data_IF_342322460889
#
_entry.id   IF_342322460889
#
_cell.length_a   1.000
_cell.length_b   1.000
_cell.length_c   1.000
_cell.angle_alpha   90.00
_cell.angle_beta   90.00
_cell.angle_gamma   90.00
#
_symmetry.space_group_name_H-M   'P 1'
#
loop_
_entity.id
_entity.type
_entity.pdbx_description
1 polymer ?
2 water ?
#
# COMPACT_ATOMS: atom_id res chain seq x y z
N UNK A 2 27.43 13.38 -3.90
CA UNK A 2 26.04 13.57 -3.47
C UNK A 2 25.41 12.19 -3.28
N UNK A 3 24.75 11.99 -2.15
CA UNK A 3 24.10 10.72 -1.86
C UNK A 3 22.71 10.72 -2.49
N UNK A 4 22.44 9.74 -3.35
CA UNK A 4 21.14 9.65 -4.00
C UNK A 4 20.23 8.57 -3.44
N UNK A 5 18.99 8.93 -3.16
CA UNK A 5 17.98 8.01 -2.61
C UNK A 5 16.85 7.78 -3.60
N UNK A 6 16.61 6.53 -3.92
CA UNK A 6 15.54 6.19 -4.84
C UNK A 6 14.24 5.87 -4.10
N UNK A 7 13.15 6.52 -4.53
CA UNK A 7 11.82 6.35 -3.94
C UNK A 7 11.11 5.25 -4.74
N UNK A 8 10.89 4.11 -4.09
CA UNK A 8 10.26 2.97 -4.74
C UNK A 8 8.89 2.62 -4.22
N UNK A 9 8.12 1.92 -5.04
CA UNK A 9 6.81 1.43 -4.63
C UNK A 9 6.99 -0.07 -4.78
N UNK A 10 7.11 -0.76 -3.65
CA UNK A 10 7.31 -2.20 -3.65
C UNK A 10 8.66 -2.52 -4.29
N UNK A 11 8.90 -3.74 -4.73
CA UNK A 11 10.23 -4.01 -5.28
C UNK A 11 10.32 -4.28 -6.75
N UNK A 12 9.31 -3.82 -7.48
CA UNK A 12 9.22 -4.00 -8.91
C UNK A 12 10.40 -3.38 -9.66
N UNK A 13 10.78 -2.16 -9.29
CA UNK A 13 11.85 -1.45 -9.98
C UNK A 13 13.21 -1.53 -9.29
N UNK A 14 13.35 -2.42 -8.32
CA UNK A 14 14.61 -2.54 -7.59
C UNK A 14 15.70 -3.33 -8.30
N UNK A 15 15.32 -4.19 -9.24
CA UNK A 15 16.28 -5.02 -9.94
C UNK A 15 17.34 -4.28 -10.76
N UNK A 16 17.12 -3.00 -11.03
CA UNK A 16 18.09 -2.24 -11.82
C UNK A 16 18.95 -1.32 -10.97
N UNK A 17 18.70 -1.28 -9.66
CA UNK A 17 19.47 -0.42 -8.77
C UNK A 17 20.89 -0.92 -8.59
N UNK A 18 21.83 0.02 -8.47
CA UNK A 18 23.23 -0.29 -8.29
C UNK A 18 23.81 0.62 -7.20
N UNK A 19 24.47 0.03 -6.21
CA UNK A 19 25.04 0.78 -5.10
C UNK A 19 26.07 1.81 -5.55
N UNK A 20 26.54 1.67 -6.79
CA UNK A 20 27.52 2.59 -7.33
C UNK A 20 26.94 3.99 -7.52
N UNK A 21 25.63 4.06 -7.72
CA UNK A 21 24.95 5.34 -7.92
C UNK A 21 23.84 5.61 -6.90
N UNK A 22 23.14 4.55 -6.51
CA UNK A 22 22.07 4.69 -5.52
C UNK A 22 22.49 4.01 -4.22
N UNK A 23 22.61 4.80 -3.16
CA UNK A 23 23.04 4.23 -1.88
C UNK A 23 21.90 3.86 -0.96
N UNK A 24 20.73 4.44 -1.18
CA UNK A 24 19.60 4.14 -0.31
C UNK A 24 18.28 4.22 -1.07
N UNK A 25 17.29 3.51 -0.56
CA UNK A 25 15.98 3.51 -1.17
C UNK A 25 14.93 3.74 -0.10
N UNK A 26 13.92 4.54 -0.45
CA UNK A 26 12.83 4.79 0.47
C UNK A 26 11.77 3.78 0.06
N UNK A 27 11.50 2.81 0.91
CA UNK A 27 10.53 1.77 0.61
C UNK A 27 9.12 2.12 1.09
N UNK A 28 8.18 2.14 0.15
CA UNK A 28 6.79 2.41 0.50
C UNK A 28 5.88 1.84 -0.59
N UNK A 29 4.59 2.05 -0.43
CA UNK A 29 3.65 1.57 -1.43
C UNK A 29 2.74 2.76 -1.70
N UNK A 30 1.76 2.58 -2.58
CA UNK A 30 0.80 3.64 -2.88
C UNK A 30 1.44 5.00 -3.12
N UNK A 31 2.35 5.12 -4.10
CA UNK A 31 2.95 6.41 -4.37
C UNK A 31 1.96 7.42 -4.92
N UNK A 32 0.82 6.93 -5.40
CA UNK A 32 -0.21 7.82 -5.94
C UNK A 32 -0.72 8.76 -4.86
N UNK A 33 -0.64 8.34 -3.60
CA UNK A 33 -1.13 9.17 -2.51
C UNK A 33 0.04 9.77 -1.74
N UNK A 34 1.25 9.60 -2.28
CA UNK A 34 2.44 10.14 -1.64
C UNK A 34 3.26 9.10 -0.91
N UNK A 35 2.76 7.87 -0.86
CA UNK A 35 3.49 6.80 -0.20
C UNK A 35 2.98 6.38 1.17
N UNK A 36 2.78 5.08 1.34
CA UNK A 36 2.32 4.57 2.63
C UNK A 36 3.21 3.40 3.03
N UNK A 37 2.94 2.86 4.20
CA UNK A 37 3.70 1.73 4.70
C UNK A 37 3.41 0.52 3.84
N UNK A 38 4.46 -0.12 3.28
CA UNK A 38 4.31 -1.31 2.44
C UNK A 38 3.94 -2.53 3.26
N UNK A 39 3.52 -3.61 2.59
CA UNK A 39 3.13 -4.83 3.29
C UNK A 39 4.33 -5.45 4.01
N UNK A 40 4.05 -6.35 4.95
CA UNK A 40 5.10 -7.01 5.71
C UNK A 40 6.02 -7.80 4.77
N UNK A 41 5.42 -8.52 3.84
CA UNK A 41 6.21 -9.30 2.89
C UNK A 41 7.15 -8.44 2.08
N UNK A 42 6.69 -7.28 1.64
CA UNK A 42 7.52 -6.38 0.85
C UNK A 42 8.70 -5.87 1.68
N UNK A 43 8.46 -5.50 2.93
CA UNK A 43 9.53 -4.99 3.79
C UNK A 43 10.60 -6.06 4.04
N UNK A 44 10.18 -7.26 4.39
CA UNK A 44 11.11 -8.35 4.66
C UNK A 44 11.96 -8.70 3.44
N UNK A 45 11.31 -8.93 2.31
CA UNK A 45 12.02 -9.29 1.10
C UNK A 45 12.85 -8.15 0.51
N UNK A 46 12.31 -6.94 0.52
CA UNK A 46 13.02 -5.81 -0.02
C UNK A 46 14.31 -5.57 0.78
N UNK A 47 14.20 -5.59 2.10
CA UNK A 47 15.38 -5.38 2.96
C UNK A 47 16.47 -6.40 2.67
N UNK A 48 16.10 -7.66 2.55
CA UNK A 48 17.07 -8.72 2.29
C UNK A 48 17.63 -8.57 0.88
N UNK A 49 16.78 -8.23 -0.08
CA UNK A 49 17.21 -8.06 -1.46
C UNK A 49 18.15 -6.88 -1.60
N UNK A 50 17.78 -5.73 -1.02
CA UNK A 50 18.61 -4.54 -1.11
C UNK A 50 19.89 -4.68 -0.30
N UNK A 51 19.81 -5.21 0.91
CA UNK A 51 21.01 -5.39 1.72
C UNK A 51 22.00 -6.27 0.97
N UNK A 52 21.47 -7.27 0.27
CA UNK A 52 22.29 -8.19 -0.50
C UNK A 52 23.07 -7.43 -1.58
N UNK A 53 22.46 -6.36 -2.13
CA UNK A 53 23.11 -5.55 -3.16
C UNK A 53 23.85 -4.38 -2.54
N UNK A 54 23.94 -4.38 -1.20
CA UNK A 54 24.64 -3.32 -0.50
C UNK A 54 23.98 -1.94 -0.50
N UNK A 55 22.67 -1.91 -0.34
CA UNK A 55 21.98 -0.63 -0.31
C UNK A 55 21.06 -0.55 0.91
N UNK A 56 21.06 0.60 1.57
CA UNK A 56 20.24 0.83 2.76
C UNK A 56 18.78 1.01 2.40
N UNK A 57 17.93 0.77 3.39
CA UNK A 57 16.48 0.86 3.22
C UNK A 57 15.78 1.69 4.27
N UNK A 58 15.10 2.74 3.84
CA UNK A 58 14.35 3.60 4.76
C UNK A 58 12.87 3.26 4.54
N UNK A 59 12.22 2.71 5.56
CA UNK A 59 10.83 2.32 5.45
C UNK A 59 9.82 3.40 5.81
N UNK A 61 6.57 5.05 7.15
CA UNK A 61 5.62 4.78 8.21
C UNK A 61 4.52 5.84 8.08
N UNK A 62 3.46 5.48 7.35
CA UNK A 62 2.32 6.35 7.12
C UNK A 62 1.12 5.42 6.92
N UNK A 63 0.14 5.47 7.84
CA UNK A 63 -1.08 4.67 7.85
C UNK A 63 -2.08 4.90 6.73
N UNK A 64 -1.90 5.99 5.98
CA UNK A 64 -2.76 6.32 4.86
C UNK A 64 -2.36 7.65 4.24
N UNK A 65 -3.05 8.03 3.18
CA UNK A 65 -2.75 9.29 2.52
C UNK A 65 -3.52 10.44 3.13
N UNK A 66 -3.35 11.63 2.56
CA UNK A 66 -4.03 12.79 3.08
C UNK A 66 -3.22 13.43 4.19
N UNK A 67 -3.92 13.98 5.17
CA UNK A 67 -3.36 14.65 6.35
C UNK A 67 -2.23 13.94 7.07
N UNK A 68 -1.59 14.69 7.95
CA UNK A 68 -0.53 14.20 8.81
C UNK A 68 -1.02 14.38 10.25
N UNK A 69 -2.34 14.56 10.40
CA UNK A 69 -2.94 14.71 11.72
C UNK A 69 -3.61 13.38 11.99
N UNK A 70 -2.91 12.50 12.70
CA UNK A 70 -3.43 11.17 12.97
C UNK A 70 -4.19 10.99 14.27
N UNK A 71 -5.23 10.16 14.21
CA UNK A 71 -6.03 9.87 15.39
C UNK A 71 -5.35 8.72 16.14
N UNK A 72 -5.86 8.43 17.33
CA UNK A 72 -5.28 7.37 18.17
C UNK A 72 -5.10 6.03 17.46
N UNK A 73 -6.13 5.58 16.76
CA UNK A 73 -6.08 4.30 16.06
C UNK A 73 -4.97 4.28 15.00
N UNK A 74 -4.82 5.39 14.28
CA UNK A 74 -3.79 5.50 13.25
C UNK A 74 -2.40 5.50 13.89
N UNK A 75 -2.29 6.09 15.09
CA UNK A 75 -1.01 6.11 15.79
C UNK A 75 -0.71 4.68 16.26
N UNK A 76 -1.74 3.92 16.58
CA UNK A 76 -1.58 2.53 17.02
C UNK A 76 -1.07 1.71 15.84
N UNK A 77 -1.53 2.05 14.64
CA UNK A 77 -1.12 1.37 13.43
C UNK A 77 0.37 1.63 13.17
N UNK A 79 2.69 2.58 15.30
CA UNK A 79 3.56 1.96 16.30
C UNK A 79 3.77 0.50 15.93
N UNK A 80 2.71 -0.16 15.49
CA UNK A 80 2.79 -1.57 15.10
C UNK A 80 3.68 -1.73 13.88
N UNK A 81 3.49 -0.88 12.88
CA UNK A 81 4.31 -0.98 11.68
C UNK A 81 5.77 -0.69 11.95
N UNK A 82 6.04 0.13 12.97
CA UNK A 82 7.42 0.44 13.33
C UNK A 82 8.08 -0.77 13.96
N UNK A 83 7.36 -1.46 14.83
CA UNK A 83 7.91 -2.65 15.49
C UNK A 83 8.31 -3.70 14.45
N UNK A 84 7.46 -3.90 13.46
CA UNK A 84 7.74 -4.86 12.41
C UNK A 84 8.92 -4.38 11.56
N UNK A 85 8.93 -3.10 11.20
CA UNK A 85 10.03 -2.56 10.39
C UNK A 85 11.38 -2.80 11.05
N UNK A 86 11.45 -2.60 12.36
CA UNK A 86 12.72 -2.81 13.05
C UNK A 86 13.07 -4.29 13.16
N UNK A 87 12.11 -5.15 13.46
CA UNK A 87 12.40 -6.57 13.57
C UNK A 87 12.83 -7.14 12.22
N UNK A 88 12.47 -6.45 11.14
CA UNK A 88 12.83 -6.88 9.80
C UNK A 88 14.14 -6.25 9.32
N UNK A 89 14.87 -5.66 10.28
CA UNK A 89 16.17 -5.05 10.04
C UNK A 89 16.21 -3.83 9.11
N UNK A 90 15.17 -3.00 9.15
CA UNK A 90 15.15 -1.80 8.32
C UNK A 90 16.24 -0.87 8.83
N UNK A 91 16.82 -0.09 7.93
CA UNK A 91 17.89 0.83 8.29
C UNK A 91 17.41 2.19 8.78
N UNK A 92 16.21 2.58 8.36
CA UNK A 92 15.66 3.87 8.77
C UNK A 92 14.15 3.87 8.69
N UNK A 93 13.53 4.79 9.44
CA UNK A 93 12.08 4.93 9.44
C UNK A 93 11.73 6.34 8.99
N UNK A 94 10.73 6.45 8.11
CA UNK A 94 10.30 7.73 7.57
C UNK A 94 8.87 8.02 8.03
N UNK A 95 8.70 9.10 8.80
CA UNK A 95 7.36 9.43 9.29
C UNK A 95 7.19 10.94 9.41
N UNK A 96 5.98 11.37 9.72
CA UNK A 96 5.72 12.80 9.88
C UNK A 96 4.36 13.01 10.48
N UNK A 97 4.32 13.67 11.63
CA UNK A 97 3.07 13.92 12.31
C UNK A 97 2.93 15.41 12.61
N UNK A 98 1.79 16.00 12.25
CA UNK A 98 1.53 17.41 12.48
C UNK A 98 0.24 17.63 13.23
N UNK A 99 0.15 18.76 13.92
CA UNK A 99 -1.05 19.13 14.67
C UNK A 99 -1.98 19.85 13.69
N UNK A 100 -3.22 20.06 14.12
CA UNK A 100 -4.22 20.74 13.31
C UNK A 100 -3.75 22.12 12.86
N UNK A 101 -2.82 22.71 13.62
CA UNK A 101 -2.30 24.03 13.27
C UNK A 101 -1.00 23.94 12.47
N UNK A 102 -0.77 22.79 11.85
CA UNK A 102 0.40 22.56 11.00
C UNK A 102 1.75 22.69 11.67
N UNK A 103 1.82 22.29 12.93
CA UNK A 103 3.07 22.32 13.67
C UNK A 103 3.45 20.90 14.00
N UNK A 104 4.72 20.69 14.33
CA UNK A 104 5.16 19.35 14.66
C UNK A 104 4.48 18.85 15.93
N UNK A 105 3.81 17.70 15.82
CA UNK A 105 3.13 17.12 16.97
C UNK A 105 4.16 16.33 17.78
N UNK A 106 4.88 17.04 18.65
CA UNK A 106 5.92 16.45 19.49
C UNK A 106 5.41 15.34 20.40
N UNK A 107 4.26 15.55 21.03
CA UNK A 107 3.72 14.54 21.93
C UNK A 107 3.41 13.23 21.21
N UNK A 108 2.84 13.31 20.01
CA UNK A 108 2.52 12.10 19.26
C UNK A 108 3.80 11.36 18.88
N UNK A 109 4.80 12.10 18.39
CA UNK A 109 6.06 11.47 18.00
C UNK A 109 6.75 10.81 19.18
N UNK A 110 6.74 11.47 20.34
CA UNK A 110 7.38 10.90 21.51
C UNK A 110 6.71 9.58 21.89
N UNK A 111 5.41 9.46 21.64
CA UNK A 111 4.68 8.23 21.96
C UNK A 111 5.24 7.05 21.14
N UNK A 112 5.77 7.35 19.96
CA UNK A 112 6.31 6.30 19.09
C UNK A 112 7.82 6.11 19.22
N UNK A 113 8.52 7.04 19.83
CA UNK A 113 9.97 6.91 19.96
C UNK A 113 10.46 5.59 20.55
N UNK A 114 9.86 5.14 21.66
CA UNK A 114 10.31 3.88 22.26
C UNK A 114 10.27 2.70 21.29
N UNK A 115 9.21 2.60 20.51
CA UNK A 115 9.09 1.50 19.54
C UNK A 115 10.19 1.56 18.49
N UNK A 116 10.65 2.78 18.18
CA UNK A 116 11.70 2.96 17.17
C UNK A 116 13.01 2.26 17.55
N UNK A 117 13.18 2.05 18.85
CA UNK A 117 14.36 1.36 19.36
C UNK A 117 15.68 1.90 18.83
N UNK A 118 15.79 3.23 18.77
CA UNK A 118 17.02 3.85 18.32
C UNK A 118 17.32 3.89 16.83
N UNK A 119 16.49 3.27 16.00
CA UNK A 119 16.80 3.32 14.57
C UNK A 119 16.79 4.77 14.08
N UNK A 120 17.56 5.06 13.01
CA UNK A 120 17.64 6.41 12.43
C UNK A 120 16.24 6.85 12.02
N UNK A 121 15.91 8.11 12.30
CA UNK A 121 14.59 8.64 11.96
C UNK A 121 14.63 9.81 11.00
N UNK A 122 13.71 9.79 10.04
CA UNK A 122 13.60 10.87 9.07
C UNK A 122 12.18 11.40 9.01
N UNK A 123 12.06 12.73 8.99
CA UNK A 123 10.78 13.44 8.93
C UNK A 123 10.59 13.76 7.44
N UNK A 124 9.45 13.37 6.87
CA UNK A 124 9.22 13.58 5.44
C UNK A 124 8.61 14.90 4.99
N UNK A 126 6.03 16.24 5.00
CA UNK A 126 5.06 16.93 5.85
C UNK A 126 5.69 18.21 6.40
N UNK A 127 7.03 18.25 6.40
CA UNK A 127 7.76 19.40 6.91
C UNK A 127 7.40 20.68 6.14
N UNK A 128 7.17 20.56 4.83
CA UNK A 128 6.84 21.72 4.01
C UNK A 128 5.49 22.37 4.36
N UNK A 129 4.60 21.64 5.03
CA UNK A 129 3.28 22.16 5.41
C UNK A 129 3.41 23.15 6.58
N UNK A 130 4.51 23.03 7.32
CA UNK A 130 4.77 23.90 8.45
C UNK A 130 4.93 25.35 7.96
N UNK A 131 4.28 26.32 8.64
CA UNK A 131 4.42 27.70 8.19
C UNK A 131 5.90 28.09 8.17
N UNK A 132 6.33 28.67 7.05
CA UNK A 132 7.72 29.06 6.84
C UNK A 132 8.36 29.81 8.01
N UNK A 133 7.55 30.48 8.82
CA UNK A 133 8.09 31.21 9.96
C UNK A 133 8.46 30.27 11.11
N UNK A 134 7.71 29.18 11.26
CA UNK A 134 7.96 28.20 12.32
C UNK A 134 8.84 27.04 11.84
N UNK A 135 9.36 27.19 10.63
CA UNK A 135 10.21 26.18 10.00
C UNK A 135 11.49 25.90 10.80
N UNK A 136 12.23 26.96 11.10
CA UNK A 136 13.49 26.82 11.83
C UNK A 136 13.35 26.22 13.22
N UNK A 137 12.28 26.58 13.93
CA UNK A 137 12.04 26.03 15.26
C UNK A 137 11.77 24.53 15.14
N UNK A 138 11.02 24.17 14.11
CA UNK A 138 10.69 22.77 13.86
C UNK A 138 11.96 21.94 13.75
N UNK A 139 13.00 22.52 13.13
CA UNK A 139 14.27 21.83 12.98
C UNK A 139 14.85 21.55 14.35
N UNK A 140 14.87 22.57 15.21
CA UNK A 140 15.38 22.43 16.57
C UNK A 140 14.62 21.34 17.29
N UNK A 141 13.30 21.30 17.09
CA UNK A 141 12.47 20.29 17.72
C UNK A 141 12.81 18.91 17.20
N UNK A 142 13.06 18.80 15.90
CA UNK A 142 13.41 17.51 15.31
C UNK A 142 14.76 17.05 15.84
N UNK A 143 15.67 17.99 16.05
CA UNK A 143 16.99 17.68 16.59
C UNK A 143 16.82 17.15 18.02
N UNK A 144 15.94 17.82 18.77
CA UNK A 144 15.69 17.44 20.15
C UNK A 144 15.02 16.07 20.23
N UNK A 145 14.21 15.74 19.23
CA UNK A 145 13.52 14.47 19.18
C UNK A 145 14.44 13.35 18.71
N UNK A 146 15.68 13.69 18.38
CA UNK A 146 16.64 12.69 17.94
C UNK A 146 16.52 12.22 16.50
N UNK A 147 15.98 13.06 15.62
CA UNK A 147 15.82 12.74 14.21
C UNK A 147 17.16 12.86 13.47
N UNK A 148 17.37 11.99 12.48
CA UNK A 148 18.60 11.98 11.68
C UNK A 148 18.58 12.90 10.46
N UNK A 149 17.47 12.93 9.74
CA UNK A 149 17.37 13.82 8.59
C UNK A 149 15.95 14.25 8.28
N UNK A 150 15.85 15.23 7.41
CA UNK A 150 14.58 15.81 7.00
C UNK A 150 14.51 15.85 5.48
N UNK A 151 13.43 15.29 4.95
CA UNK A 151 13.15 15.28 3.52
C UNK A 151 12.17 16.42 3.28
N UNK A 152 12.57 17.38 2.45
CA UNK A 152 11.71 18.52 2.18
C UNK A 152 11.80 19.02 0.75
N UNK A 153 10.77 19.76 0.34
CA UNK A 153 10.67 20.31 -1.00
C UNK A 153 11.02 21.79 -0.99
N UNK A 154 10.79 22.45 0.14
CA UNK A 154 11.07 23.88 0.23
C UNK A 154 9.86 24.75 0.02
N UNK A 155 8.72 24.12 -0.28
CA UNK A 155 7.46 24.83 -0.49
C UNK A 155 6.35 23.79 -0.37
N UNK A 156 5.12 24.23 -0.10
CA UNK A 156 4.03 23.28 0.05
C UNK A 156 2.96 23.32 -1.02
N UNK A 157 3.09 24.25 -1.96
CA UNK A 157 2.12 24.39 -3.03
C UNK A 157 2.52 23.65 -4.31
N UNK A 158 3.66 22.97 -4.27
CA UNK A 158 4.11 22.21 -5.42
C UNK A 158 4.89 23.00 -6.46
N UNK A 159 5.40 24.17 -6.10
CA UNK A 159 6.16 24.99 -7.02
C UNK A 159 7.47 24.29 -7.38
N UNK A 160 8.12 24.74 -8.46
CA UNK A 160 9.39 24.13 -8.88
C UNK A 160 10.42 24.27 -7.76
N UNK A 161 11.04 23.16 -7.39
CA UNK A 161 12.04 23.15 -6.34
C UNK A 161 13.19 24.13 -6.66
N UNK A 162 13.45 24.32 -7.95
CA UNK A 162 14.51 25.23 -8.39
C UNK A 162 14.29 26.65 -7.84
N UNK A 163 13.04 27.00 -7.54
CA UNK A 163 12.73 28.32 -7.03
C UNK A 163 12.77 28.39 -5.51
N UNK A 164 13.16 27.31 -4.86
CA UNK A 164 13.22 27.30 -3.39
C UNK A 164 14.65 27.33 -2.86
N UNK A 165 15.59 27.56 -3.75
CA UNK A 165 17.00 27.58 -3.40
C UNK A 165 17.31 28.43 -2.17
N UNK A 166 16.87 29.69 -2.18
CA UNK A 166 17.13 30.56 -1.05
C UNK A 166 16.64 30.01 0.28
N UNK A 167 15.39 29.57 0.32
CA UNK A 167 14.81 29.02 1.54
C UNK A 167 15.52 27.74 2.00
N UNK A 168 15.74 26.82 1.07
CA UNK A 168 16.39 25.56 1.41
C UNK A 168 17.79 25.81 1.95
N UNK A 169 18.49 26.79 1.39
CA UNK A 169 19.83 27.07 1.86
C UNK A 169 19.81 27.63 3.27
N UNK A 170 18.80 28.46 3.54
CA UNK A 170 18.66 29.05 4.88
C UNK A 170 18.43 27.95 5.92
N UNK A 171 17.68 26.92 5.53
CA UNK A 171 17.38 25.80 6.43
C UNK A 171 18.63 24.98 6.70
N UNK A 172 19.44 24.79 5.65
CA UNK A 172 20.68 24.04 5.78
C UNK A 172 21.65 24.77 6.71
N UNK A 173 21.75 26.08 6.52
CA UNK A 173 22.64 26.89 7.34
C UNK A 173 22.17 26.88 8.80
N UNK A 174 20.86 26.96 8.99
CA UNK A 174 20.30 26.94 10.33
C UNK A 174 20.46 25.57 10.97
N UNK A 175 20.35 24.52 10.17
CA UNK A 175 20.50 23.14 10.68
C UNK A 175 21.91 22.99 11.23
N UNK A 176 22.86 23.68 10.63
CA UNK A 176 24.25 23.66 11.08
C UNK A 176 24.78 22.28 11.43
N UNK A 177 24.61 21.33 10.50
CA UNK A 177 25.07 19.96 10.66
C UNK A 177 24.51 19.19 11.84
N UNK A 178 23.49 19.73 12.50
CA UNK A 178 22.89 19.02 13.63
C UNK A 178 21.94 17.95 13.11
N UNK A 179 21.54 18.11 11.87
CA UNK A 179 20.63 17.16 11.25
C UNK A 179 20.74 17.33 9.74
N UNK A 180 20.68 16.21 9.01
CA UNK A 180 20.80 16.23 7.55
C UNK A 180 19.56 16.69 6.82
N UNK A 181 19.77 17.47 5.76
CA UNK A 181 18.68 17.96 4.95
C UNK A 181 18.73 17.25 3.59
N UNK A 183 16.76 16.86 -0.26
CA UNK A 183 15.77 17.46 -1.14
C UNK A 183 14.94 16.40 -1.85
N UNK A 184 13.66 16.70 -2.01
CA UNK A 184 12.73 15.80 -2.67
C UNK A 184 11.63 16.60 -3.36
N UNK A 185 10.83 15.91 -4.18
CA UNK A 185 9.74 16.55 -4.88
C UNK A 185 10.22 17.28 -6.12
N UNK A 186 10.18 16.61 -7.28
CA UNK A 186 10.62 17.24 -8.50
C UNK A 186 12.13 17.19 -8.66
N UNK A 187 12.79 16.36 -7.87
CA UNK A 187 14.23 16.22 -7.94
C UNK A 187 14.57 15.06 -8.88
N UNK A 188 15.18 15.38 -10.02
CA UNK A 188 15.55 14.38 -11.01
C UNK A 188 17.05 14.34 -11.27
N UNK A 189 17.46 13.47 -12.19
CA UNK A 189 18.87 13.33 -12.54
C UNK A 189 19.38 14.55 -13.30
N UNK A 190 18.48 15.48 -13.62
CA UNK A 190 18.89 16.67 -14.36
C UNK A 190 19.12 17.90 -13.52
N UNK A 191 18.51 17.94 -12.34
CA UNK A 191 18.68 19.12 -11.50
C UNK A 191 19.25 18.87 -10.11
N UNK A 192 19.31 17.61 -9.70
CA UNK A 192 19.79 17.28 -8.36
C UNK A 192 21.19 17.81 -8.04
N UNK A 193 22.09 17.78 -9.03
CA UNK A 193 23.44 18.26 -8.80
C UNK A 193 23.47 19.77 -8.59
N UNK A 194 22.78 20.50 -9.46
CA UNK A 194 22.71 21.95 -9.38
C UNK A 194 22.05 22.38 -8.07
N UNK A 195 20.90 21.79 -7.76
CA UNK A 195 20.19 22.14 -6.53
C UNK A 195 21.05 21.95 -5.28
N UNK A 196 21.80 20.85 -5.23
CA UNK A 196 22.66 20.56 -4.09
C UNK A 196 23.82 21.55 -3.93
N UNK A 197 24.49 21.89 -5.03
CA UNK A 197 25.61 22.82 -4.92
C UNK A 197 25.18 24.24 -4.55
N UNK A 198 23.98 24.63 -4.96
CA UNK A 198 23.49 25.98 -4.67
C UNK A 198 22.85 26.11 -3.29
N UNK A 199 22.59 24.97 -2.64
CA UNK A 199 21.96 25.00 -1.32
C UNK A 199 22.83 24.43 -0.22
N UNK A 200 23.80 23.61 -0.61
CA UNK A 200 24.68 22.99 0.38
C UNK A 200 24.14 21.63 0.79
N UNK A 201 23.06 21.19 0.14
CA UNK A 201 22.46 19.88 0.44
C UNK A 201 23.32 18.79 -0.18
N UNK A 202 23.51 17.68 0.54
CA UNK A 202 24.32 16.57 0.03
C UNK A 202 23.55 15.29 -0.24
N UNK A 203 22.22 15.35 -0.13
CA UNK A 203 21.38 14.18 -0.36
C UNK A 203 20.14 14.52 -1.19
N UNK A 204 19.86 13.70 -2.19
CA UNK A 204 18.71 13.93 -3.05
C UNK A 204 17.81 12.70 -3.12
N UNK A 205 16.50 12.97 -3.07
CA UNK A 205 15.47 11.94 -3.10
C UNK A 205 14.60 12.10 -4.34
N UNK A 206 14.20 10.98 -4.95
CA UNK A 206 13.36 11.07 -6.12
C UNK A 206 13.07 9.75 -6.81
N UNK A 207 11.94 9.70 -7.53
CA UNK A 207 11.56 8.50 -8.26
C UNK A 207 12.36 8.42 -9.55
N UNK A 208 12.81 9.57 -10.04
CA UNK A 208 13.60 9.61 -11.26
C UNK A 208 14.97 10.23 -10.96
N UNK A 209 15.56 9.83 -9.84
CA UNK A 209 16.86 10.35 -9.41
C UNK A 209 17.98 9.89 -10.34
N UNK A 210 17.75 8.79 -11.04
CA UNK A 210 18.74 8.22 -11.97
C UNK A 210 18.23 8.22 -13.41
N UNK B 2 -29.21 -9.48 -0.55
CA UNK B 2 -27.92 -9.46 -1.22
C UNK B 2 -26.83 -9.07 -0.23
N UNK B 3 -25.71 -9.81 -0.26
CA UNK B 3 -24.59 -9.55 0.62
C UNK B 3 -23.70 -8.49 -0.04
N UNK B 4 -23.47 -7.37 0.64
CA UNK B 4 -22.65 -6.29 0.09
C UNK B 4 -21.25 -6.22 0.72
N UNK B 5 -20.25 -6.09 -0.14
CA UNK B 5 -18.86 -6.01 0.30
C UNK B 5 -18.25 -4.66 -0.06
N UNK B 6 -17.72 -3.97 0.93
CA UNK B 6 -17.10 -2.68 0.69
C UNK B 6 -15.59 -2.81 0.45
N UNK B 7 -15.12 -2.19 -0.62
CA UNK B 7 -13.72 -2.21 -1.00
C UNK B 7 -13.05 -0.97 -0.39
N UNK B 8 -12.19 -1.19 0.59
CA UNK B 8 -11.54 -0.10 1.29
C UNK B 8 -10.04 0.01 1.03
N UNK B 9 -9.50 1.20 1.27
CA UNK B 9 -8.06 1.42 1.16
C UNK B 9 -7.73 1.86 2.58
N UNK B 10 -7.07 0.98 3.33
CA UNK B 10 -6.72 1.27 4.71
C UNK B 10 -8.01 1.45 5.52
N UNK B 11 -7.95 2.05 6.70
CA UNK B 11 -9.18 2.15 7.46
C UNK B 11 -9.78 3.52 7.64
N UNK B 12 -9.41 4.41 6.73
CA UNK B 12 -9.90 5.77 6.73
C UNK B 12 -11.42 5.88 6.64
N UNK B 13 -12.01 5.12 5.72
CA UNK B 13 -13.45 5.17 5.52
C UNK B 13 -14.26 4.09 6.23
N UNK B 14 -13.63 3.39 7.17
CA UNK B 14 -14.33 2.32 7.88
C UNK B 14 -15.24 2.78 9.00
N UNK B 15 -15.00 3.97 9.55
CA UNK B 15 -15.80 4.48 10.66
C UNK B 15 -17.29 4.65 10.40
N UNK B 16 -17.69 4.66 9.13
CA UNK B 16 -19.11 4.84 8.81
C UNK B 16 -19.80 3.53 8.43
N UNK B 17 -19.05 2.44 8.39
CA UNK B 17 -19.63 1.14 8.03
C UNK B 17 -20.54 0.60 9.11
N UNK B 18 -21.61 -0.06 8.68
CA UNK B 18 -22.58 -0.66 9.58
C UNK B 18 -22.92 -2.07 9.11
N UNK B 19 -22.83 -3.04 10.01
CA UNK B 19 -23.11 -4.44 9.68
C UNK B 19 -24.53 -4.66 9.18
N UNK B 20 -25.39 -3.66 9.40
CA UNK B 20 -26.77 -3.75 8.97
C UNK B 20 -26.89 -3.73 7.44
N UNK B 21 -25.91 -3.11 6.78
CA UNK B 21 -25.90 -3.01 5.32
C UNK B 21 -24.65 -3.61 4.68
N UNK B 22 -23.51 -3.45 5.34
CA UNK B 22 -22.26 -3.99 4.84
C UNK B 22 -21.82 -5.15 5.72
N UNK B 23 -21.74 -6.35 5.15
CA UNK B 23 -21.35 -7.50 5.94
C UNK B 23 -19.88 -7.85 5.84
N UNK B 24 -19.20 -7.36 4.80
CA UNK B 24 -17.80 -7.69 4.65
C UNK B 24 -17.05 -6.56 3.96
N UNK B 25 -15.75 -6.48 4.21
CA UNK B 25 -14.94 -5.46 3.58
C UNK B 25 -13.69 -6.11 3.00
N UNK B 26 -13.30 -5.65 1.81
CA UNK B 26 -12.09 -6.17 1.17
C UNK B 26 -11.03 -5.15 1.56
N UNK B 27 -10.09 -5.59 2.40
CA UNK B 27 -9.04 -4.71 2.88
C UNK B 27 -7.80 -4.73 1.99
N UNK B 28 -7.44 -3.56 1.47
CA UNK B 28 -6.23 -3.43 0.67
C UNK B 28 -5.72 -2.01 0.70
N UNK B 29 -4.66 -1.74 -0.03
CA UNK B 29 -4.13 -0.39 -0.10
C UNK B 29 -3.93 -0.13 -1.57
N UNK B 30 -3.44 1.06 -1.92
CA UNK B 30 -3.16 1.40 -3.31
C UNK B 30 -4.29 1.05 -4.27
N UNK B 31 -5.49 1.60 -4.07
CA UNK B 31 -6.58 1.28 -4.98
C UNK B 31 -6.35 1.89 -6.36
N UNK B 32 -5.45 2.84 -6.44
CA UNK B 32 -5.15 3.47 -7.73
C UNK B 32 -4.61 2.43 -8.72
N UNK B 33 -3.97 1.39 -8.20
CA UNK B 33 -3.42 0.37 -9.08
C UNK B 33 -4.28 -0.91 -9.04
N UNK B 34 -5.45 -0.81 -8.42
CA UNK B 34 -6.34 -1.95 -8.34
C UNK B 34 -6.35 -2.62 -6.98
N UNK B 35 -5.46 -2.19 -6.09
CA UNK B 35 -5.40 -2.76 -4.76
C UNK B 35 -4.24 -3.70 -4.50
N UNK B 36 -3.52 -3.47 -3.41
CA UNK B 36 -2.41 -4.35 -3.05
C UNK B 36 -2.55 -4.73 -1.58
N UNK B 37 -1.61 -5.54 -1.11
CA UNK B 37 -1.62 -5.97 0.27
C UNK B 37 -1.30 -4.77 1.15
N UNK B 38 -2.17 -4.50 2.14
CA UNK B 38 -1.98 -3.38 3.07
C UNK B 38 -0.88 -3.69 4.08
N UNK B 39 -0.43 -2.67 4.80
CA UNK B 39 0.64 -2.87 5.78
C UNK B 39 0.19 -3.79 6.90
N UNK B 40 1.15 -4.30 7.67
CA UNK B 40 0.84 -5.19 8.77
C UNK B 40 -0.04 -4.47 9.79
N UNK B 41 0.36 -3.24 10.13
CA UNK B 41 -0.41 -2.46 11.08
C UNK B 41 -1.87 -2.29 10.67
N UNK B 42 -2.11 -2.02 9.40
CA UNK B 42 -3.45 -1.84 8.88
C UNK B 42 -4.27 -3.12 8.99
N UNK B 43 -3.66 -4.25 8.68
CA UNK B 43 -4.37 -5.53 8.74
C UNK B 43 -4.78 -5.87 10.19
N UNK B 44 -3.83 -5.73 11.11
CA UNK B 44 -4.09 -6.03 12.51
C UNK B 44 -5.18 -5.14 13.10
N UNK B 45 -5.04 -3.83 12.92
CA UNK B 45 -6.02 -2.91 13.48
C UNK B 45 -7.37 -2.94 12.79
N UNK B 46 -7.36 -3.08 11.47
CA UNK B 46 -8.61 -3.13 10.72
C UNK B 46 -9.41 -4.35 11.13
N UNK B 47 -8.75 -5.51 11.20
CA UNK B 47 -9.43 -6.74 11.60
C UNK B 47 -10.08 -6.61 12.96
N UNK B 48 -9.35 -6.05 13.92
CA UNK B 48 -9.88 -5.89 15.26
C UNK B 48 -11.01 -4.86 15.27
N UNK B 49 -10.84 -3.79 14.51
CA UNK B 49 -11.84 -2.73 14.44
C UNK B 49 -13.12 -3.24 13.79
N UNK B 50 -12.98 -3.91 12.65
CA UNK B 50 -14.13 -4.44 11.94
C UNK B 50 -14.81 -5.57 12.68
N UNK B 51 -14.03 -6.51 13.22
CA UNK B 51 -14.61 -7.62 13.96
C UNK B 51 -15.43 -7.06 15.12
N UNK B 52 -14.92 -6.00 15.74
CA UNK B 52 -15.59 -5.37 16.86
C UNK B 52 -16.96 -4.86 16.43
N UNK B 53 -17.08 -4.41 15.18
CA UNK B 53 -18.36 -3.91 14.65
C UNK B 53 -19.15 -5.02 13.97
N UNK B 54 -18.67 -6.25 14.09
CA UNK B 54 -19.36 -7.38 13.51
C UNK B 54 -19.31 -7.48 11.99
N UNK B 55 -18.14 -7.23 11.41
CA UNK B 55 -18.02 -7.33 9.97
C UNK B 55 -16.78 -8.11 9.59
N UNK B 56 -16.92 -8.99 8.60
CA UNK B 56 -15.83 -9.84 8.13
C UNK B 56 -14.83 -9.05 7.30
N UNK B 57 -13.61 -9.56 7.23
CA UNK B 57 -12.53 -8.92 6.50
C UNK B 57 -11.80 -9.85 5.53
N UNK B 58 -11.78 -9.48 4.25
CA UNK B 58 -11.09 -10.27 3.23
C UNK B 58 -9.83 -9.48 2.88
N UNK B 59 -8.66 -10.03 3.17
CA UNK B 59 -7.40 -9.32 2.91
C UNK B 59 -6.82 -9.56 1.52
N UNK B 61 -4.18 -10.03 -1.26
CA UNK B 61 -2.84 -10.59 -1.36
C UNK B 61 -2.36 -10.33 -2.78
N UNK B 62 -1.68 -9.21 -2.98
CA UNK B 62 -1.15 -8.82 -4.28
C UNK B 62 0.10 -7.99 -4.00
N UNK B 63 1.29 -8.49 -4.40
CA UNK B 63 2.60 -7.87 -4.21
C UNK B 63 2.86 -6.56 -4.95
N UNK B 64 2.00 -6.23 -5.90
CA UNK B 64 2.11 -5.00 -6.67
C UNK B 64 1.04 -4.90 -7.74
N UNK B 65 1.01 -3.78 -8.45
CA UNK B 65 0.04 -3.59 -9.50
C UNK B 65 0.50 -4.18 -10.82
N UNK B 66 -0.30 -4.02 -11.86
CA UNK B 66 0.05 -4.56 -13.16
C UNK B 66 -0.38 -6.01 -13.28
N UNK B 67 0.40 -6.79 -14.02
CA UNK B 67 0.18 -8.21 -14.28
C UNK B 67 -0.19 -9.07 -13.09
N UNK B 68 -0.61 -10.29 -13.41
CA UNK B 68 -0.95 -11.31 -12.44
C UNK B 68 0.01 -12.48 -12.70
N UNK B 69 1.09 -12.20 -13.42
CA UNK B 69 2.10 -13.22 -13.73
C UNK B 69 3.26 -12.87 -12.80
N UNK B 70 3.32 -13.55 -11.65
CA UNK B 70 4.34 -13.27 -10.66
C UNK B 70 5.58 -14.13 -10.73
N UNK B 71 6.72 -13.51 -10.43
CA UNK B 71 7.98 -14.21 -10.44
C UNK B 71 8.18 -14.83 -9.05
N UNK B 72 9.20 -15.66 -8.92
CA UNK B 72 9.49 -16.36 -7.67
C UNK B 72 9.53 -15.47 -6.43
N UNK B 73 10.22 -14.34 -6.54
CA UNK B 73 10.36 -13.41 -5.42
C UNK B 73 9.00 -12.82 -5.00
N UNK B 74 8.16 -12.52 -5.98
CA UNK B 74 6.84 -11.98 -5.71
C UNK B 74 5.96 -13.05 -5.06
N UNK B 75 6.17 -14.31 -5.45
CA UNK B 75 5.41 -15.40 -4.85
C UNK B 75 5.86 -15.57 -3.40
N UNK B 76 7.14 -15.31 -3.14
CA UNK B 76 7.69 -15.42 -1.80
C UNK B 76 7.08 -14.33 -0.93
N UNK B 77 6.84 -13.17 -1.54
CA UNK B 77 6.23 -12.05 -0.83
C UNK B 77 4.80 -12.43 -0.43
N UNK B 79 3.41 -15.37 -0.11
CA UNK B 79 3.34 -16.42 0.90
C UNK B 79 3.53 -15.80 2.27
N UNK B 80 4.48 -14.87 2.37
CA UNK B 80 4.77 -14.21 3.64
C UNK B 80 3.55 -13.38 4.07
N UNK B 81 2.99 -12.62 3.15
CA UNK B 81 1.84 -11.81 3.51
C UNK B 81 0.62 -12.65 3.90
N UNK B 82 0.53 -13.85 3.36
CA UNK B 82 -0.56 -14.75 3.70
C UNK B 82 -0.41 -15.25 5.14
N UNK B 83 0.82 -15.61 5.51
CA UNK B 83 1.09 -16.10 6.87
C UNK B 83 0.71 -15.02 7.90
N UNK B 84 1.07 -13.78 7.63
CA UNK B 84 0.73 -12.70 8.54
C UNK B 84 -0.78 -12.49 8.55
N UNK B 85 -1.41 -12.47 7.36
CA UNK B 85 -2.87 -12.27 7.31
C UNK B 85 -3.63 -13.28 8.15
N UNK B 86 -3.19 -14.54 8.12
CA UNK B 86 -3.85 -15.57 8.90
C UNK B 86 -3.56 -15.42 10.39
N UNK B 87 -2.32 -15.13 10.76
CA UNK B 87 -2.01 -14.97 12.18
C UNK B 87 -2.74 -13.76 12.77
N UNK B 88 -3.16 -12.83 11.91
CA UNK B 88 -3.86 -11.63 12.36
C UNK B 88 -5.37 -11.83 12.32
N UNK B 89 -5.78 -13.10 12.19
CA UNK B 89 -7.19 -13.49 12.19
C UNK B 89 -8.06 -12.97 11.05
N UNK B 90 -7.49 -12.86 9.85
CA UNK B 90 -8.27 -12.40 8.71
C UNK B 90 -9.29 -13.49 8.39
N UNK B 91 -10.44 -13.08 7.88
CA UNK B 91 -11.50 -14.01 7.55
C UNK B 91 -11.40 -14.62 6.16
N UNK B 92 -10.71 -13.92 5.25
CA UNK B 92 -10.55 -14.42 3.90
C UNK B 92 -9.34 -13.81 3.22
N UNK B 93 -8.86 -14.48 2.17
CA UNK B 93 -7.70 -14.01 1.42
C UNK B 93 -8.12 -13.83 -0.04
N UNK B 94 -7.73 -12.71 -0.61
CA UNK B 94 -8.06 -12.39 -2.00
C UNK B 94 -6.80 -12.37 -2.85
N UNK B 95 -6.72 -13.28 -3.84
CA UNK B 95 -5.55 -13.35 -4.69
C UNK B 95 -5.89 -13.79 -6.11
N UNK B 96 -4.92 -13.70 -7.00
CA UNK B 96 -5.16 -14.11 -8.38
C UNK B 96 -3.85 -14.24 -9.11
N UNK B 97 -3.57 -15.42 -9.63
CA UNK B 97 -2.33 -15.66 -10.36
C UNK B 97 -2.65 -16.26 -11.73
N UNK B 98 -2.05 -15.68 -12.76
CA UNK B 98 -2.26 -16.15 -14.13
C UNK B 98 -0.95 -16.44 -14.84
N UNK B 99 -1.01 -17.31 -15.83
CA UNK B 99 0.16 -17.65 -16.62
C UNK B 99 0.27 -16.62 -17.75
N UNK B 100 1.39 -16.64 -18.47
CA UNK B 100 1.61 -15.71 -19.57
C UNK B 100 0.53 -15.81 -20.63
N UNK B 101 -0.13 -16.97 -20.71
CA UNK B 101 -1.20 -17.18 -21.68
C UNK B 101 -2.59 -16.89 -21.10
N UNK B 102 -2.61 -16.12 -20.02
CA UNK B 102 -3.86 -15.72 -19.37
C UNK B 102 -4.74 -16.83 -18.83
N UNK B 103 -4.11 -17.90 -18.34
CA UNK B 103 -4.85 -19.01 -17.76
C UNK B 103 -4.51 -19.07 -16.30
N UNK B 104 -5.32 -19.77 -15.52
CA UNK B 104 -5.05 -19.89 -14.10
C UNK B 104 -3.77 -20.67 -13.84
N UNK B 105 -2.85 -20.04 -13.12
CA UNK B 105 -1.58 -20.69 -12.81
C UNK B 105 -1.80 -21.59 -11.60
N UNK B 106 -2.28 -22.81 -11.86
CA UNK B 106 -2.56 -23.78 -10.81
C UNK B 106 -1.34 -24.15 -9.96
N UNK B 107 -0.19 -24.36 -10.61
CA UNK B 107 1.01 -24.72 -9.87
C UNK B 107 1.45 -23.63 -8.89
N UNK B 108 1.37 -22.38 -9.31
CA UNK B 108 1.76 -21.28 -8.42
C UNK B 108 0.81 -21.20 -7.23
N UNK B 109 -0.50 -21.29 -7.49
CA UNK B 109 -1.48 -21.24 -6.41
C UNK B 109 -1.29 -22.38 -5.41
N UNK B 110 -1.03 -23.59 -5.91
CA UNK B 110 -0.85 -24.74 -5.02
C UNK B 110 0.36 -24.51 -4.11
N UNK B 111 1.36 -23.78 -4.59
CA UNK B 111 2.55 -23.50 -3.79
C UNK B 111 2.17 -22.68 -2.56
N UNK B 112 1.11 -21.86 -2.69
CA UNK B 112 0.67 -21.02 -1.59
C UNK B 112 -0.45 -21.61 -0.73
N UNK B 113 -1.10 -22.66 -1.22
CA UNK B 113 -2.20 -23.25 -0.45
C UNK B 113 -1.88 -23.63 0.99
N UNK B 114 -0.75 -24.30 1.23
CA UNK B 114 -0.39 -24.69 2.60
C UNK B 114 -0.35 -23.51 3.57
N UNK B 115 0.23 -22.39 3.13
CA UNK B 115 0.33 -21.21 3.97
C UNK B 115 -1.06 -20.67 4.31
N UNK B 116 -2.02 -20.85 3.41
CA UNK B 116 -3.37 -20.36 3.63
C UNK B 116 -4.05 -20.99 4.85
N UNK B 117 -3.55 -22.16 5.24
CA UNK B 117 -4.06 -22.87 6.40
C UNK B 117 -5.57 -23.00 6.45
N UNK B 118 -6.18 -23.30 5.30
CA UNK B 118 -7.61 -23.48 5.23
C UNK B 118 -8.50 -22.26 5.22
N UNK B 119 -7.95 -21.06 5.34
CA UNK B 119 -8.83 -19.90 5.32
C UNK B 119 -9.58 -19.81 3.98
N UNK B 120 -10.78 -19.22 3.99
CA UNK B 120 -11.58 -19.06 2.76
C UNK B 120 -10.76 -18.30 1.73
N UNK B 121 -10.83 -18.73 0.47
CA UNK B 121 -10.07 -18.10 -0.59
C UNK B 121 -10.94 -17.53 -1.70
N UNK B 122 -10.58 -16.34 -2.18
CA UNK B 122 -11.30 -15.70 -3.26
C UNK B 122 -10.34 -15.28 -4.37
N UNK B 123 -10.76 -15.53 -5.61
CA UNK B 123 -9.99 -15.21 -6.82
C UNK B 123 -10.56 -13.87 -7.29
N UNK B 124 -9.71 -12.86 -7.49
CA UNK B 124 -10.21 -11.55 -7.89
C UNK B 124 -10.37 -11.27 -9.39
N UNK B 126 -8.74 -10.70 -11.70
CA UNK B 126 -7.83 -11.30 -12.67
C UNK B 126 -8.58 -12.35 -13.49
N UNK B 127 -9.70 -12.82 -12.96
CA UNK B 127 -10.52 -13.82 -13.64
C UNK B 127 -11.01 -13.33 -14.99
N UNK B 128 -11.32 -12.05 -15.09
CA UNK B 128 -11.83 -11.46 -16.33
C UNK B 128 -10.83 -11.47 -17.49
N UNK B 129 -9.54 -11.58 -17.17
CA UNK B 129 -8.48 -11.59 -18.19
C UNK B 129 -8.45 -12.94 -18.91
N UNK B 130 -9.01 -13.96 -18.27
CA UNK B 130 -9.05 -15.30 -18.85
C UNK B 130 -9.92 -15.27 -20.10
N UNK B 131 -9.44 -15.91 -21.19
CA UNK B 131 -10.28 -15.89 -22.41
C UNK B 131 -11.65 -16.49 -22.10
N UNK B 132 -12.69 -15.77 -22.53
CA UNK B 132 -14.08 -16.18 -22.28
C UNK B 132 -14.37 -17.65 -22.60
N UNK B 133 -13.61 -18.26 -23.49
CA UNK B 133 -13.84 -19.66 -23.82
C UNK B 133 -13.30 -20.59 -22.73
N UNK B 134 -12.22 -20.18 -22.05
CA UNK B 134 -11.61 -20.98 -21.00
C UNK B 134 -12.12 -20.58 -19.60
N UNK B 135 -13.13 -19.71 -19.60
CA UNK B 135 -13.73 -19.19 -18.39
C UNK B 135 -14.35 -20.28 -17.50
N UNK B 136 -15.22 -21.08 -18.10
CA UNK B 136 -15.89 -22.15 -17.39
C UNK B 136 -14.96 -23.20 -16.79
N UNK B 137 -13.91 -23.56 -17.53
CA UNK B 137 -12.94 -24.53 -17.04
C UNK B 137 -12.23 -23.96 -15.82
N UNK B 138 -11.91 -22.67 -15.90
CA UNK B 138 -11.23 -21.97 -14.82
C UNK B 138 -12.03 -22.11 -13.52
N UNK B 139 -13.35 -22.06 -13.63
CA UNK B 139 -14.22 -22.20 -12.46
C UNK B 139 -14.01 -23.58 -11.84
N UNK B 140 -14.03 -24.61 -12.70
CA UNK B 140 -13.82 -25.99 -12.26
C UNK B 140 -12.48 -26.09 -11.55
N UNK B 141 -11.46 -25.44 -12.12
CA UNK B 141 -10.13 -25.45 -11.52
C UNK B 141 -10.12 -24.76 -10.17
N UNK B 142 -10.86 -23.65 -10.06
CA UNK B 142 -10.92 -22.92 -8.80
C UNK B 142 -11.66 -23.74 -7.75
N UNK B 143 -12.65 -24.51 -8.18
CA UNK B 143 -13.41 -25.37 -7.27
C UNK B 143 -12.45 -26.46 -6.77
N UNK B 144 -11.66 -27.02 -7.69
CA UNK B 144 -10.71 -28.07 -7.35
C UNK B 144 -9.64 -27.56 -6.40
N UNK B 145 -9.27 -26.29 -6.57
CA UNK B 145 -8.25 -25.66 -5.73
C UNK B 145 -8.79 -25.26 -4.35
N UNK B 146 -10.08 -25.51 -4.14
CA UNK B 146 -10.68 -25.19 -2.84
C UNK B 146 -11.03 -23.74 -2.60
N UNK B 147 -11.28 -22.98 -3.66
CA UNK B 147 -11.65 -21.57 -3.56
C UNK B 147 -13.11 -21.39 -3.16
N UNK B 148 -13.38 -20.36 -2.37
CA UNK B 148 -14.73 -20.08 -1.87
C UNK B 148 -15.58 -19.21 -2.81
N UNK B 149 -14.98 -18.17 -3.37
CA UNK B 149 -15.72 -17.33 -4.29
C UNK B 149 -14.83 -16.66 -5.33
N UNK B 150 -15.48 -16.10 -6.34
CA UNK B 150 -14.81 -15.42 -7.43
C UNK B 150 -15.40 -14.03 -7.62
N UNK B 151 -14.51 -13.04 -7.65
CA UNK B 151 -14.91 -11.65 -7.85
C UNK B 151 -14.61 -11.36 -9.32
N UNK B 152 -15.64 -11.01 -10.07
CA UNK B 152 -15.48 -10.74 -11.48
C UNK B 152 -16.35 -9.61 -12.01
N UNK B 153 -15.93 -9.06 -13.13
CA UNK B 153 -16.64 -7.96 -13.79
C UNK B 153 -17.47 -8.45 -14.97
N UNK B 154 -17.04 -9.56 -15.57
CA UNK B 154 -17.77 -10.09 -16.71
C UNK B 154 -17.16 -9.69 -18.04
N UNK B 155 -16.11 -8.88 -17.99
CA UNK B 155 -15.41 -8.43 -19.20
C UNK B 155 -14.05 -7.89 -18.74
N UNK B 156 -13.10 -7.80 -19.65
CA UNK B 156 -11.78 -7.31 -19.26
C UNK B 156 -11.39 -5.97 -19.85
N UNK B 157 -12.23 -5.41 -20.70
CA UNK B 157 -11.92 -4.14 -21.35
C UNK B 157 -12.52 -2.94 -20.61
N UNK B 158 -13.20 -3.21 -19.49
CA UNK B 158 -13.80 -2.14 -18.72
C UNK B 158 -15.18 -1.67 -19.15
N UNK B 159 -15.85 -2.47 -19.96
CA UNK B 159 -17.19 -2.12 -20.43
C UNK B 159 -18.17 -2.08 -19.26
N UNK B 160 -19.34 -1.45 -19.46
CA UNK B 160 -20.34 -1.37 -18.40
C UNK B 160 -20.79 -2.77 -17.97
N UNK B 161 -20.72 -3.05 -16.67
CA UNK B 161 -21.10 -4.34 -16.14
C UNK B 161 -22.53 -4.70 -16.55
N UNK B 162 -23.37 -3.69 -16.71
CA UNK B 162 -24.76 -3.91 -17.09
C UNK B 162 -24.88 -4.67 -18.41
N UNK B 163 -23.86 -4.58 -19.25
CA UNK B 163 -23.86 -5.27 -20.54
C UNK B 163 -23.26 -6.67 -20.46
N UNK B 164 -22.91 -7.13 -19.27
CA UNK B 164 -22.33 -8.48 -19.13
C UNK B 164 -23.29 -9.46 -18.48
N UNK B 165 -24.53 -9.04 -18.32
CA UNK B 165 -25.56 -9.86 -17.71
C UNK B 165 -25.60 -11.29 -18.24
N UNK B 166 -25.71 -11.45 -19.55
CA UNK B 166 -25.76 -12.79 -20.14
C UNK B 166 -24.58 -13.66 -19.75
N UNK B 167 -23.36 -13.15 -19.91
CA UNK B 167 -22.17 -13.91 -19.58
C UNK B 167 -22.09 -14.25 -18.08
N UNK B 168 -22.32 -13.25 -17.24
CA UNK B 168 -22.26 -13.46 -15.80
C UNK B 168 -23.28 -14.50 -15.35
N UNK B 169 -24.46 -14.49 -15.97
CA UNK B 169 -25.47 -15.47 -15.60
C UNK B 169 -25.06 -16.87 -16.01
N UNK B 170 -24.39 -16.98 -17.16
CA UNK B 170 -23.94 -18.28 -17.65
C UNK B 170 -22.90 -18.86 -16.68
N UNK B 171 -22.07 -17.99 -16.12
CA UNK B 171 -21.03 -18.41 -15.18
C UNK B 171 -21.66 -18.89 -13.88
N UNK B 172 -22.69 -18.17 -13.42
CA UNK B 172 -23.39 -18.54 -12.21
C UNK B 172 -24.05 -19.91 -12.38
N UNK B 173 -24.72 -20.10 -13.52
CA UNK B 173 -25.39 -21.36 -13.80
C UNK B 173 -24.37 -22.49 -13.84
N UNK B 174 -23.24 -22.24 -14.49
CA UNK B 174 -22.20 -23.25 -14.61
C UNK B 174 -21.56 -23.53 -13.26
N UNK B 175 -21.43 -22.49 -12.42
CA UNK B 175 -20.85 -22.66 -11.10
C UNK B 175 -21.71 -23.61 -10.28
N UNK B 176 -23.01 -23.59 -10.55
CA UNK B 176 -23.96 -24.48 -9.90
C UNK B 176 -23.75 -24.64 -8.39
N UNK B 177 -23.64 -23.51 -7.70
CA UNK B 177 -23.45 -23.48 -6.25
C UNK B 177 -22.20 -24.16 -5.71
N UNK B 178 -21.27 -24.51 -6.59
CA UNK B 178 -20.03 -25.15 -6.14
C UNK B 178 -19.07 -24.07 -5.64
N UNK B 179 -19.34 -22.84 -6.05
CA UNK B 179 -18.51 -21.71 -5.65
C UNK B 179 -19.31 -20.43 -5.87
N UNK B 180 -19.15 -19.48 -4.96
CA UNK B 180 -19.87 -18.21 -5.04
C UNK B 180 -19.33 -17.21 -6.06
N UNK B 181 -20.23 -16.55 -6.76
CA UNK B 181 -19.85 -15.55 -7.74
C UNK B 181 -20.22 -14.18 -7.18
N UNK B 183 -20.10 -9.91 -7.96
CA UNK B 183 -19.88 -8.91 -9.01
C UNK B 183 -19.11 -7.71 -8.49
N UNK B 184 -18.23 -7.20 -9.34
CA UNK B 184 -17.42 -6.04 -8.99
C UNK B 184 -17.07 -5.24 -10.23
N UNK B 185 -16.52 -4.05 -10.03
CA UNK B 185 -16.15 -3.18 -11.14
C UNK B 185 -17.33 -2.41 -11.67
N UNK B 186 -17.54 -1.19 -11.17
CA UNK B 186 -18.67 -0.40 -11.64
C UNK B 186 -19.97 -0.78 -10.95
N UNK B 187 -19.87 -1.53 -9.85
CA UNK B 187 -21.05 -1.95 -9.10
C UNK B 187 -21.30 -0.92 -8.00
N UNK B 188 -22.41 -0.22 -8.10
CA UNK B 188 -22.76 0.81 -7.11
C UNK B 188 -24.10 0.52 -6.44
N UNK B 189 -24.51 1.43 -5.56
CA UNK B 189 -25.78 1.28 -4.85
C UNK B 189 -26.97 1.49 -5.78
N UNK B 190 -26.70 1.86 -7.02
CA UNK B 190 -27.79 2.08 -7.97
C UNK B 190 -28.07 0.92 -8.91
N UNK B 191 -27.09 0.07 -9.14
CA UNK B 191 -27.29 -1.05 -10.05
C UNK B 191 -27.08 -2.43 -9.46
N UNK B 192 -26.49 -2.51 -8.27
CA UNK B 192 -26.19 -3.80 -7.66
C UNK B 192 -27.40 -4.70 -7.49
N UNK B 193 -28.55 -4.13 -7.15
CA UNK B 193 -29.76 -4.93 -6.97
C UNK B 193 -30.24 -5.51 -8.30
N UNK B 194 -30.31 -4.67 -9.32
CA UNK B 194 -30.76 -5.08 -10.65
C UNK B 194 -29.83 -6.16 -11.22
N UNK B 195 -28.53 -5.88 -11.18
CA UNK B 195 -27.54 -6.82 -11.71
C UNK B 195 -27.65 -8.19 -11.04
N UNK B 196 -27.85 -8.23 -9.73
CA UNK B 196 -27.97 -9.48 -9.01
C UNK B 196 -29.22 -10.28 -9.37
N UNK B 197 -30.37 -9.61 -9.48
CA UNK B 197 -31.59 -10.34 -9.80
C UNK B 197 -31.58 -10.87 -11.23
N UNK B 198 -30.92 -10.17 -12.15
CA UNK B 198 -30.87 -10.61 -13.54
C UNK B 198 -29.81 -11.67 -13.82
N UNK B 199 -28.89 -11.86 -12.89
CA UNK B 199 -27.82 -12.84 -13.08
C UNK B 199 -27.87 -14.00 -12.09
N UNK B 200 -28.53 -13.78 -10.96
CA UNK B 200 -28.62 -14.82 -9.94
C UNK B 200 -27.48 -14.68 -8.93
N UNK B 201 -26.71 -13.60 -9.06
CA UNK B 201 -25.60 -13.32 -8.14
C UNK B 201 -26.18 -12.80 -6.82
N UNK B 202 -25.60 -13.22 -5.70
CA UNK B 202 -26.09 -12.79 -4.39
C UNK B 202 -25.10 -11.95 -3.60
N UNK B 203 -23.98 -11.60 -4.22
CA UNK B 203 -22.96 -10.79 -3.56
C UNK B 203 -22.41 -9.69 -4.47
N UNK B 204 -22.31 -8.48 -3.94
CA UNK B 204 -21.82 -7.35 -4.71
C UNK B 204 -20.64 -6.67 -4.02
N UNK B 205 -19.65 -6.31 -4.83
CA UNK B 205 -18.42 -5.67 -4.35
C UNK B 205 -18.29 -4.29 -4.98
N UNK B 206 -17.81 -3.32 -4.20
CA UNK B 206 -17.64 -1.98 -4.73
C UNK B 206 -17.20 -0.93 -3.72
N UNK B 207 -16.57 0.13 -4.22
CA UNK B 207 -16.13 1.23 -3.38
C UNK B 207 -17.32 2.13 -3.05
N UNK B 208 -18.32 2.12 -3.93
CA UNK B 208 -19.51 2.93 -3.71
C UNK B 208 -20.74 2.02 -3.66
N UNK B 209 -20.60 0.90 -2.96
CA UNK B 209 -21.68 -0.07 -2.81
C UNK B 209 -22.84 0.49 -1.98
N UNK B 210 -22.54 1.48 -1.16
CA UNK B 210 -23.55 2.11 -0.29
C UNK B 210 -23.74 3.59 -0.61
#
# INVERSE_FOLDING_TARGET
XILREFCAENLTDLTRLDKAIISRVELCDNLAVGGTTPSYGVIKEANQYLHEKGISVAVXIRPRGGNFVYNDLELRIXEEDILRAVELESDALVLGILTSNNHIDTEAIEQLLPATQGLPLVFHXAFDVIPKSDQKKSIDQLVALGFTRILLHGSSNGEPIIENIKHIKALVEYANNRIEIXVGGGVTAENYQYICQETGVKQAHGTRITQXAGDPLEHHHHHH
XILREFCAENLTDLTRLDKAIISRVELCDNLAVGGTTPSYGVIKEANQYLHEKGISVAVXIRPRGGNFVYNDLELRIXEEDILRAVELESDALVLGILTSNNHIDTEAIEQLLPATQGLPLVFHXAFDVIPKSDQKKSIDQLVALGFTRILLHGSSNGEPIIENIKHIKALVEYANNRIEIXVGGGVTAENYQYICQETGVKQAHGTRITQXAGDPLEHHHHHH
#
